data_IF_165152878402
#
_entry.id   IF_165152878402
#
_cell.length_a   1.000
_cell.length_b   1.000
_cell.length_c   1.000
_cell.angle_alpha   90.00
_cell.angle_beta   90.00
_cell.angle_gamma   90.00
#
_symmetry.space_group_name_H-M   'P 1'
#
loop_
_entity.id
_entity.type
_entity.pdbx_description
1 polymer ?
#
# COMPACT_ATOMS: atom_id res chain seq x y z
N UNK A 1 10.95 8.81 22.99
CA UNK A 1 10.37 9.39 21.27
C UNK A 1 8.69 8.23 21.54
N UNK A 2 7.96 9.63 20.92
CA UNK A 2 6.68 8.19 20.51
C UNK A 2 6.32 8.11 19.24
N UNK A 3 5.86 7.02 18.84
CA UNK A 3 5.25 6.81 17.57
C UNK A 3 3.83 6.64 17.39
N UNK A 4 3.18 6.73 16.84
CA UNK A 4 1.91 6.21 16.12
C UNK A 4 1.85 5.17 15.01
N UNK A 5 1.51 3.82 15.44
CA UNK A 5 1.46 3.19 14.13
C UNK A 5 -0.34 2.90 14.05
N UNK A 6 -0.56 2.37 12.64
CA UNK A 6 -1.67 1.98 12.29
C UNK A 6 -1.55 0.35 11.57
N UNK A 7 -1.85 -0.58 11.90
CA UNK A 7 -1.77 -1.47 11.90
C UNK A 7 -2.86 -2.47 11.37
N UNK A 8 -2.48 -3.22 10.16
CA UNK A 8 -3.89 -4.16 9.45
C UNK A 8 -4.02 -5.48 9.77
N UNK A 9 -4.98 -5.87 10.96
CA UNK A 9 -4.70 -6.79 11.24
C UNK A 9 -6.49 -7.77 10.88
N UNK A 10 -6.41 -9.23 11.33
CA UNK A 10 -7.01 -10.51 10.66
C UNK A 10 -8.66 -9.89 12.04
N UNK A 11 -9.81 -9.84 11.70
CA UNK A 11 -10.99 -9.98 12.57
C UNK A 11 -11.04 -11.26 13.07
N UNK A 12 -9.94 -11.86 13.93
CA UNK A 12 -9.79 -13.50 14.66
C UNK A 12 -9.50 -13.05 16.08
N UNK A 13 -9.82 -14.39 16.87
CA UNK A 13 -9.38 -14.09 18.41
C UNK A 13 -7.53 -14.24 17.94
N UNK A 14 -7.17 -13.68 19.43
CA UNK A 14 -5.55 -13.60 19.47
C UNK A 14 -4.98 -12.44 18.51
N UNK A 15 -5.15 -12.49 17.60
CA UNK A 15 -4.64 -11.58 17.13
C UNK A 15 -3.79 -10.53 17.26
N UNK A 16 -4.71 -9.14 17.73
CA UNK A 16 -4.11 -8.31 18.55
C UNK A 16 -3.19 -8.48 19.27
N UNK A 17 -3.45 -10.09 20.32
CA UNK A 17 -1.68 -10.15 21.09
C UNK A 17 -0.62 -10.28 20.20
N UNK A 18 -0.87 -11.35 19.26
CA UNK A 18 -0.06 -11.66 18.45
C UNK A 18 0.97 -10.41 17.72
N UNK A 19 0.24 -9.43 17.35
CA UNK A 19 0.68 -7.85 16.99
C UNK A 19 1.57 -7.41 17.88
N UNK A 20 1.23 -6.93 19.50
CA UNK A 20 1.51 -6.44 20.51
C UNK A 20 2.61 -7.45 21.23
N UNK A 21 2.77 -8.93 21.04
CA UNK A 21 4.02 -9.46 21.38
C UNK A 21 5.27 -9.07 20.47
N UNK A 22 5.77 -8.91 19.48
CA UNK A 22 6.58 -8.34 18.83
C UNK A 22 7.46 -6.63 19.58
N UNK A 23 6.36 -5.78 19.74
CA UNK A 23 6.62 -4.83 20.93
C UNK A 23 6.94 -4.61 22.08
N UNK A 24 6.30 -5.83 22.63
CA UNK A 24 6.78 -6.03 23.62
C UNK A 24 7.91 -6.75 24.30
N UNK A 25 8.15 -7.47 23.00
CA UNK A 25 9.43 -8.30 23.33
C UNK A 25 10.39 -7.48 22.91
N UNK A 26 10.61 -6.25 22.47
CA UNK A 26 11.80 -5.09 22.24
C UNK A 26 12.12 -4.25 23.14
N UNK A 27 10.89 -4.26 24.31
CA UNK A 27 10.89 -3.34 25.73
C UNK A 27 10.38 -1.88 25.29
N UNK A 28 9.72 -1.60 24.04
CA UNK A 28 8.77 -0.53 23.47
C UNK A 28 7.07 -0.06 24.18
N UNK A 29 7.55 0.66 24.94
CA UNK A 29 5.83 1.07 26.18
C UNK A 29 4.78 1.01 25.07
N UNK A 30 3.65 0.53 24.91
CA UNK A 30 2.80 0.52 24.67
C UNK A 30 1.78 1.89 25.58
N UNK A 31 1.63 2.87 24.73
CA UNK A 31 0.72 3.82 25.26
C UNK A 31 -0.75 3.51 25.07
N UNK A 32 -1.25 3.45 24.02
CA UNK A 32 -2.24 3.39 23.55
C UNK A 32 -2.68 2.15 22.65
N UNK A 33 -3.94 2.27 22.66
CA UNK A 33 -4.47 1.08 21.88
C UNK A 33 -5.57 1.52 21.40
N UNK A 34 -5.89 1.91 19.80
CA UNK A 34 -7.64 2.14 19.18
C UNK A 34 -7.47 0.80 18.14
N UNK A 35 -8.67 0.34 18.89
CA UNK A 35 -9.75 -0.89 18.04
C UNK A 35 -10.60 -0.09 17.88
N UNK A 36 -10.92 0.29 15.86
CA UNK A 36 -12.21 0.37 15.62
C UNK A 36 -12.67 -1.02 14.81
N UNK A 37 -13.65 -1.73 15.56
CA UNK A 37 -14.26 -2.76 14.47
C UNK A 37 -15.34 -2.05 13.82
N UNK A 38 -15.55 -0.86 13.23
CA UNK A 38 -16.69 -0.09 12.62
C UNK A 38 -15.93 0.11 11.33
N UNK A 39 -14.80 0.41 10.99
CA UNK A 39 -14.34 0.36 9.96
C UNK A 39 -12.92 -0.92 9.63
N UNK A 40 -14.05 -1.43 8.47
CA UNK A 40 -13.72 -2.74 8.06
C UNK A 40 -13.23 -2.67 6.50
N UNK A 41 -12.02 -3.59 6.38
CA UNK A 41 -11.47 -3.17 4.65
C UNK A 41 -12.18 -4.85 4.74
N UNK A 42 -13.02 -5.65 4.93
CA UNK A 42 -13.32 -7.16 4.19
C UNK A 42 -13.28 -7.54 5.50
N UNK A 43 -12.41 -8.47 5.70
CA UNK A 43 -11.86 -9.33 7.12
C UNK A 43 -10.63 -8.49 7.73
N UNK A 44 -10.59 -7.09 7.20
CA UNK A 44 -9.24 -6.56 8.04
C UNK A 44 -9.63 -5.74 8.75
N UNK A 45 -9.26 -5.23 9.77
CA UNK A 45 -9.99 -4.21 11.14
C UNK A 45 -7.84 -3.69 11.07
N UNK A 46 -8.35 -2.14 11.20
CA UNK A 46 -6.98 -1.02 11.52
C UNK A 46 -6.85 -1.09 13.07
N UNK A 47 -5.81 -1.32 13.51
CA UNK A 47 -5.51 -1.24 14.94
C UNK A 47 -4.64 -0.29 14.87
N UNK A 48 -4.72 1.28 15.52
CA UNK A 48 -4.25 2.48 15.72
C UNK A 48 -3.12 1.53 17.24
N UNK A 49 -1.98 1.69 17.32
CA UNK A 49 -0.71 1.71 18.45
C UNK A 49 -0.29 2.34 18.35
N UNK A 50 -0.22 3.43 19.58
CA UNK A 50 1.28 4.76 20.03
C UNK A 50 1.97 3.61 21.07
N UNK A 51 3.42 3.85 20.59
CA UNK A 51 4.64 3.05 21.34
C UNK A 51 5.39 4.16 21.81
N UNK A 52 5.92 4.22 22.77
CA UNK A 52 7.28 5.50 23.49
C UNK A 52 8.32 4.59 23.26
N UNK A 53 9.54 4.41 22.76
CA UNK A 53 11.03 4.09 23.13
C UNK A 53 12.19 4.90 22.79
N UNK A 54 13.73 4.50 22.74
CA UNK A 54 14.27 5.51 21.98
C UNK A 54 13.98 4.87 20.64
N UNK A 55 15.40 5.73 19.67
CA UNK A 55 15.02 5.02 17.93
C UNK A 55 15.42 3.69 17.79
N UNK A 56 16.15 3.32 18.73
CA UNK A 56 16.86 1.78 18.10
C UNK A 56 15.78 1.00 18.55
N UNK A 57 15.40 0.96 19.49
CA UNK A 57 13.58 0.21 20.02
C UNK A 57 12.67 -0.04 19.57
N UNK A 58 12.34 1.36 19.02
CA UNK A 58 11.14 1.60 17.89
C UNK A 58 11.59 1.26 16.58
N UNK A 59 12.53 1.64 15.98
CA UNK A 59 13.42 1.09 14.52
C UNK A 59 13.47 -0.64 14.85
N UNK A 60 13.18 -1.55 15.79
CA UNK A 60 13.52 -3.18 16.14
C UNK A 60 12.03 -3.31 16.53
N UNK A 61 11.18 -2.84 16.83
CA UNK A 61 9.90 -3.01 17.04
C UNK A 61 9.11 -2.76 15.54
N UNK A 62 9.03 -2.12 14.32
CA UNK A 62 9.05 -1.86 13.12
C UNK A 62 9.57 -3.11 12.52
N UNK A 63 10.59 -3.34 12.48
CA UNK A 63 11.32 -4.44 12.02
C UNK A 63 10.98 -5.87 12.38
N UNK A 64 10.32 -6.25 13.64
CA UNK A 64 9.60 -7.25 13.96
C UNK A 64 8.24 -7.60 13.85
N UNK A 65 7.75 -6.56 13.22
CA UNK A 65 6.44 -6.72 13.66
C UNK A 65 6.18 -6.91 11.87
N UNK A 66 7.12 -6.48 10.73
CA UNK A 66 7.36 -6.78 9.48
C UNK A 66 8.04 -8.08 9.40
N UNK A 67 9.01 -8.20 10.26
CA UNK A 67 8.96 -10.41 9.90
C UNK A 67 8.09 -10.88 10.43
N UNK A 68 7.30 -10.73 11.22
CA UNK A 68 5.98 -11.63 12.00
C UNK A 68 4.48 -11.37 10.68
N UNK A 69 4.91 -10.76 9.61
CA UNK A 69 4.02 -10.53 8.73
C UNK A 69 2.78 -9.74 8.85
N UNK A 70 2.77 -8.85 10.27
CA UNK A 70 1.98 -7.97 10.31
C UNK A 70 2.03 -6.52 9.40
N UNK A 71 0.53 -6.07 9.10
CA UNK A 71 1.08 -5.22 7.99
C UNK A 71 0.69 -3.62 8.48
N UNK A 72 1.88 -3.07 8.47
CA UNK A 72 1.47 -1.38 9.06
C UNK A 72 1.17 -0.78 7.92
N UNK A 73 0.09 0.12 7.72
CA UNK A 73 -0.52 0.75 6.47
C UNK A 73 0.05 2.00 6.90
N UNK A 74 0.06 2.91 8.66
CA UNK A 74 0.27 3.95 8.32
C UNK A 74 1.37 4.32 9.78
N UNK A 75 2.31 5.14 9.87
CA UNK A 75 3.22 5.31 10.48
C UNK A 75 3.23 7.39 10.66
N UNK A 76 2.98 7.63 12.13
CA UNK A 76 2.65 9.44 12.40
C UNK A 76 1.66 10.30 11.74
N UNK A 77 0.63 9.00 11.20
CA UNK A 77 -0.04 10.08 10.31
C UNK A 77 0.05 10.19 9.13
N UNK A 78 1.25 9.25 8.58
CA UNK A 78 1.51 9.18 7.21
C UNK A 78 1.36 8.15 6.40
N UNK A 79 0.74 7.54 5.85
CA UNK A 79 0.34 6.35 4.90
C UNK A 79 1.71 5.62 4.59
N UNK A 80 1.92 4.34 4.88
CA UNK A 80 2.83 3.62 3.80
C UNK A 80 2.84 3.84 2.52
N UNK A 81 1.38 3.00 2.49
CA UNK A 81 1.55 2.70 0.58
C UNK A 81 0.22 3.62 0.83
N UNK A 82 -0.01 4.44 -0.57
CA UNK A 82 -0.97 5.03 -0.93
C UNK A 82 -1.47 4.63 -1.90
N UNK A 83 -2.93 4.37 -2.51
CA UNK A 83 -3.67 4.30 -3.32
C UNK A 83 -3.33 5.03 -4.72
N UNK A 84 -3.02 5.03 -6.17
CA UNK A 84 -2.94 5.55 -7.38
C UNK A 84 -4.15 5.08 -8.42
N UNK A 85 -4.78 5.93 -9.07
CA UNK A 85 -5.87 5.32 -9.62
C UNK A 85 -5.41 5.66 -10.95
N UNK A 86 -5.52 5.16 -12.01
CA UNK A 86 -5.14 5.62 -13.38
C UNK A 86 -5.90 5.13 -14.58
N UNK A 87 -6.73 5.82 -15.38
CA UNK A 87 -7.05 5.24 -16.61
C UNK A 87 -6.84 4.95 -17.84
N UNK A 88 -6.15 4.63 -18.82
CA UNK A 88 -5.37 4.35 -19.85
C UNK A 88 -6.43 4.32 -21.23
N UNK A 89 -6.53 4.92 -21.63
CA UNK A 89 -7.56 5.15 -23.17
C UNK A 89 -6.95 4.65 -24.72
N UNK A 90 -7.08 3.91 -25.19
CA UNK A 90 -6.13 3.37 -26.23
C UNK A 90 -5.95 2.19 -26.92
N UNK A 91 -5.92 2.03 -28.23
CA UNK A 91 -5.50 0.80 -29.04
C UNK A 91 -4.34 0.28 -28.02
N UNK A 92 -4.87 -1.44 -27.40
CA UNK A 92 -3.84 -2.06 -26.52
C UNK A 92 -3.94 -3.44 -27.09
N UNK A 93 -3.11 -4.38 -27.27
CA UNK A 93 -3.17 -5.52 -27.28
C UNK A 93 -2.94 -6.30 -25.77
N UNK A 94 -3.48 -7.72 -25.88
CA UNK A 94 -2.73 -8.51 -24.73
C UNK A 94 -1.25 -8.10 -24.11
N UNK A 95 -0.53 -8.31 -24.94
CA UNK A 95 0.80 -8.52 -25.32
C UNK A 95 1.28 -6.86 -24.53
N UNK A 96 0.43 -5.81 -25.22
CA UNK A 96 1.63 -4.71 -24.46
C UNK A 96 0.41 -4.33 -22.84
N UNK A 97 -0.55 -4.92 -22.46
CA UNK A 97 -1.18 -5.22 -21.22
C UNK A 97 -0.31 -5.20 -20.15
N UNK A 98 0.30 -6.89 -20.41
CA UNK A 98 1.27 -7.60 -19.99
C UNK A 98 2.46 -6.77 -20.15
N UNK A 99 3.18 -6.00 -20.84
CA UNK A 99 4.38 -5.46 -20.83
C UNK A 99 4.07 -4.03 -19.98
N UNK A 100 2.84 -3.25 -19.62
CA UNK A 100 2.55 -2.05 -18.61
C UNK A 100 2.72 -2.85 -17.33
N UNK A 101 1.77 -3.49 -16.91
CA UNK A 101 1.65 -4.52 -16.03
C UNK A 101 3.35 -4.95 -15.42
N UNK A 102 4.07 -5.31 -16.31
CA UNK A 102 5.45 -5.27 -15.61
C UNK A 102 6.31 -4.58 -15.77
N UNK A 103 6.13 -3.03 -16.80
CA UNK A 103 6.99 -1.98 -16.30
C UNK A 103 6.56 -1.56 -14.93
N UNK A 104 5.44 -1.42 -14.75
CA UNK A 104 4.76 -0.52 -13.50
C UNK A 104 5.11 -1.37 -12.02
N UNK A 105 5.12 -2.87 -12.21
CA UNK A 105 5.57 -3.76 -11.14
C UNK A 105 7.73 -3.46 -10.98
N UNK A 106 7.94 -2.90 -11.94
CA UNK A 106 9.72 -3.12 -12.04
C UNK A 106 9.82 -1.86 -10.89
N UNK A 107 8.81 -0.58 -10.50
CA UNK A 107 9.50 0.26 -10.13
C UNK A 107 9.34 -0.24 -8.19
N UNK A 108 10.53 0.18 -7.44
CA UNK A 108 10.66 -0.37 -6.41
C UNK A 108 9.66 0.41 -5.79
N UNK A 109 8.72 -0.17 -4.78
CA UNK A 109 7.89 0.01 -3.94
C UNK A 109 6.71 0.51 -4.44
N UNK A 110 6.47 -0.13 -5.74
CA UNK A 110 4.98 0.11 -6.19
C UNK A 110 4.04 -1.33 -6.48
N UNK A 111 3.18 -1.53 -6.89
CA UNK A 111 3.07 -2.59 -7.51
C UNK A 111 1.41 -2.05 -7.88
N UNK A 112 0.89 -3.06 -8.82
CA UNK A 112 -0.61 -3.11 -9.06
C UNK A 112 -1.04 -3.67 -8.53
N UNK A 113 -2.54 -3.31 -7.59
CA UNK A 113 -3.11 -3.76 -6.61
C UNK A 113 -4.73 -3.94 -7.42
N UNK A 114 -5.10 -3.82 -8.46
CA UNK A 114 -6.31 -4.17 -9.12
C UNK A 114 -5.93 -3.61 -10.69
N UNK A 115 -6.93 -4.30 -11.81
CA UNK A 115 -6.99 -4.15 -13.09
C UNK A 115 -8.13 -4.14 -13.59
N UNK A 116 -9.00 -3.67 -13.85
CA UNK A 116 -9.93 -3.40 -14.92
C UNK A 116 -10.19 -2.90 -16.53
N UNK A 117 -10.58 -4.60 -17.21
CA UNK A 117 -10.27 -4.04 -18.60
C UNK A 117 -11.81 -3.65 -19.25
N UNK A 118 -11.63 -2.74 -20.66
CA UNK A 118 -12.98 -2.79 -21.17
C UNK A 118 -12.52 -2.62 -22.87
N UNK A 119 -12.75 -3.65 -23.34
CA UNK A 119 -12.13 -3.84 -24.97
C UNK A 119 -13.67 -3.29 -25.77
N UNK A 120 -13.37 -3.06 -26.94
CA UNK A 120 -14.39 -2.82 -27.98
C UNK A 120 -13.39 -2.91 -29.32
N UNK A 121 -14.14 -3.33 -30.25
CA UNK A 121 -13.03 -3.18 -32.03
C UNK A 121 -12.35 -2.12 -31.91
N UNK A 122 -13.07 -0.83 -31.61
CA UNK A 122 -11.82 0.42 -32.08
C UNK A 122 -11.63 1.29 -30.66
N UNK A 123 -11.54 0.65 -29.67
CA UNK A 123 -10.93 1.46 -28.46
C UNK A 123 -10.89 0.47 -27.20
N UNK A 124 -9.58 0.35 -25.87
CA UNK A 124 -9.68 -0.13 -25.05
C UNK A 124 -9.62 0.66 -24.18
N UNK A 125 -10.26 0.49 -22.83
CA UNK A 125 -10.10 1.38 -21.48
C UNK A 125 -9.41 0.81 -20.07
N UNK A 126 -8.35 0.85 -20.10
CA UNK A 126 -7.75 -0.19 -18.52
C UNK A 126 -8.15 1.21 -17.34
N UNK A 127 -8.67 0.46 -16.52
CA UNK A 127 -8.40 1.44 -14.76
C UNK A 127 -7.48 0.14 -14.38
N UNK A 128 -6.33 0.85 -14.03
CA UNK A 128 -5.46 0.44 -13.55
C UNK A 128 -5.15 0.75 -12.07
N UNK A 129 -5.37 0.33 -10.67
CA UNK A 129 -5.21 0.69 -8.92
C UNK A 129 -3.89 0.09 -9.03
N UNK A 130 -3.09 1.21 -8.61
CA UNK A 130 -1.18 0.76 -7.82
C UNK A 130 -1.16 1.48 -6.32
N UNK A 131 -0.57 0.45 -5.77
CA UNK A 131 -0.26 1.00 -4.14
C UNK A 131 1.62 1.46 -4.90
N UNK A 132 1.69 2.45 -4.37
CA UNK A 132 2.79 3.32 -4.14
C UNK A 132 3.01 3.63 -2.68
N UNK A 133 4.57 3.07 -2.23
CA UNK A 133 4.93 4.01 -1.01
C UNK A 133 5.53 5.40 -1.36
N UNK A 134 4.81 5.94 -0.30
CA UNK A 134 4.86 7.45 -0.07
C UNK A 134 6.38 8.02 -0.97
N UNK A 135 7.52 7.67 -1.06
CA UNK A 135 8.88 7.96 -1.44
C UNK A 135 8.45 7.64 -3.36
N UNK A 136 8.27 6.88 -3.97
CA UNK A 136 8.20 5.97 -5.09
C UNK A 136 6.50 7.25 -5.79
N UNK A 137 5.67 7.86 -5.35
CA UNK A 137 5.30 8.42 -5.82
C UNK A 137 5.11 9.58 -6.80
N UNK A 138 5.90 10.37 -7.00
CA UNK A 138 6.30 10.64 -7.99
C UNK A 138 7.33 10.34 -9.53
N UNK A 139 8.15 8.87 -8.79
CA UNK A 139 8.09 7.56 -10.22
C UNK A 139 7.14 7.40 -10.47
N UNK A 140 6.45 6.86 -9.95
CA UNK A 140 5.11 6.18 -10.17
C UNK A 140 4.50 6.85 -11.24
N UNK A 141 3.74 8.27 -11.28
CA UNK A 141 3.21 9.35 -11.93
C UNK A 141 4.50 9.53 -13.13
N UNK A 142 5.40 9.73 -13.08
CA UNK A 142 6.43 10.22 -14.56
C UNK A 142 6.31 8.81 -15.24
N UNK A 143 6.50 7.70 -14.45
CA UNK A 143 6.54 6.43 -15.24
C UNK A 143 4.93 5.89 -16.12
N UNK A 144 3.35 6.59 -15.23
CA UNK A 144 2.89 5.86 -16.40
C UNK A 144 2.35 6.99 -17.34
N UNK A 145 2.77 8.29 -16.90
CA UNK A 145 2.62 9.17 -18.53
C UNK A 145 3.79 8.66 -19.35
N UNK A 146 4.96 8.31 -19.12
CA UNK A 146 5.23 7.70 -20.08
C UNK A 146 5.37 6.63 -20.76
N UNK A 147 4.81 5.68 -20.34
CA UNK A 147 3.84 4.63 -20.66
C UNK A 147 2.91 5.23 -21.83
N UNK A 148 2.23 6.16 -21.52
CA UNK A 148 1.24 6.97 -21.85
C UNK A 148 1.36 7.26 -23.35
N UNK A 149 2.53 8.31 -23.45
CA UNK A 149 3.22 8.54 -24.32
C UNK A 149 3.90 7.71 -25.44
N UNK A 150 4.19 6.71 -24.83
CA UNK A 150 5.26 5.18 -25.52
C UNK A 150 4.25 4.70 -26.39
N UNK A 151 2.89 4.09 -25.89
CA UNK A 151 1.93 3.11 -26.46
C UNK A 151 0.82 4.21 -27.05
N UNK A 152 1.13 5.60 -26.98
CA UNK A 152 -0.03 6.61 -27.37
C UNK A 152 -1.54 6.41 -26.70
N UNK A 153 -1.62 6.03 -25.43
CA UNK A 153 -2.77 6.23 -24.78
C UNK A 153 -2.89 7.47 -24.32
N UNK A 154 -4.51 8.14 -23.82
CA UNK A 154 -4.54 9.39 -22.87
C UNK A 154 -4.83 8.44 -21.40
N UNK A 155 -3.54 8.94 -21.01
CA UNK A 155 -3.57 8.77 -19.40
C UNK A 155 -4.70 9.61 -18.35
N UNK A 156 -5.33 9.36 -17.28
CA UNK A 156 -6.06 9.53 -17.23
C UNK A 156 -5.33 9.58 -15.44
N UNK A 157 -4.91 10.38 -14.64
CA UNK A 157 -4.83 10.27 -13.16
C UNK A 157 -4.97 10.27 -12.48
N UNK A 158 -5.56 10.22 -11.37
CA UNK A 158 -6.76 10.59 -9.90
C UNK A 158 -5.60 10.33 -8.89
N UNK A 159 -4.76 11.21 -8.15
CA UNK A 159 -3.76 11.48 -6.95
C UNK A 159 -4.52 12.02 -6.16
#
# INVERSE_FOLDING_TARGET
>A
MRMSLVLELQDVPGQLVAALEPIASVGANIVTIIHERDVKTGALVPVQVTIEGDKETLDLAIKKLTEKGIKIIEKDGIPLKEKVNAILVGKISEEELKGIVDNINSLEGVKVADLSLKMSTTSSTIKVTMEAEHNSLGLLEDKIHKIGAEHRLLVITET
#
